data_IF_345903216999
#
_entry.id   IF_345903216999
#
_cell.length_a   1.000
_cell.length_b   1.000
_cell.length_c   1.000
_cell.angle_alpha   90.00
_cell.angle_beta   90.00
_cell.angle_gamma   90.00
#
_symmetry.space_group_name_H-M   'P 1'
#
loop_
_entity.id
_entity.type
_entity.pdbx_description
1 polymer ?
#
# COMPACT_ATOMS: atom_id res chain seq x y z
N UNK A 1 -14.18 -5.78 0.41
CA UNK A 1 -14.12 -6.53 1.45
C UNK A 1 -14.02 -6.47 2.70
N UNK A 2 -13.22 -5.72 3.59
CA UNK A 2 -13.05 -5.93 5.13
C UNK A 2 -14.53 -5.08 5.29
N UNK A 3 -15.16 -3.79 5.29
CA UNK A 3 -16.14 -3.24 5.53
C UNK A 3 -17.88 -4.38 5.10
N UNK A 4 -17.84 -4.90 4.20
CA UNK A 4 -18.87 -5.58 3.64
C UNK A 4 -19.44 -6.99 3.26
N UNK A 5 -17.89 -7.58 3.05
CA UNK A 5 -17.90 -9.02 2.60
C UNK A 5 -17.90 -9.78 3.69
N UNK A 6 -17.81 -11.42 3.66
CA UNK A 6 -17.96 -12.64 4.68
C UNK A 6 -17.12 -12.23 5.27
N UNK A 7 -17.94 -12.03 6.31
CA UNK A 7 -16.97 -11.75 8.06
C UNK A 7 -16.14 -13.57 7.96
N UNK A 8 -16.24 -14.43 7.48
CA UNK A 8 -15.35 -15.52 8.18
C UNK A 8 -14.19 -15.77 7.13
N UNK A 9 -14.17 -14.22 6.50
CA UNK A 9 -12.78 -14.42 5.11
C UNK A 9 -11.86 -12.84 5.91
N UNK A 10 -12.41 -12.44 7.03
CA UNK A 10 -11.70 -11.23 7.34
C UNK A 10 -10.20 -10.91 7.63
N UNK A 11 -9.80 -12.39 7.59
CA UNK A 11 -8.04 -12.37 7.90
C UNK A 11 -7.65 -12.24 6.56
N UNK A 12 -8.32 -13.07 5.45
CA UNK A 12 -7.43 -12.96 4.26
C UNK A 12 -7.92 -11.41 2.98
N UNK A 13 -8.55 -10.43 4.10
CA UNK A 13 -8.65 -9.24 3.80
C UNK A 13 -7.67 -8.43 4.53
N UNK A 14 -7.19 -8.75 5.38
CA UNK A 14 -6.01 -8.43 6.28
C UNK A 14 -4.63 -9.00 5.75
N UNK A 15 -4.75 -10.19 5.01
CA UNK A 15 -3.01 -11.09 4.53
C UNK A 15 -3.14 -10.28 3.01
N UNK A 16 -4.04 -9.58 2.33
CA UNK A 16 -3.91 -8.91 1.19
C UNK A 16 -3.82 -7.48 1.24
N UNK A 17 -4.00 -6.91 1.99
CA UNK A 17 -3.68 -5.64 2.67
C UNK A 17 -2.66 -5.48 2.82
N UNK A 18 -1.82 -6.29 3.32
CA UNK A 18 -0.32 -6.55 3.93
C UNK A 18 0.59 -6.73 2.68
N UNK A 19 -0.14 -7.35 2.11
CA UNK A 19 0.85 -8.36 0.54
C UNK A 19 0.64 -7.04 -0.50
N UNK A 20 -0.80 -6.04 -0.54
CA UNK A 20 -0.29 -4.65 -1.63
C UNK A 20 0.36 -3.90 -0.89
N UNK A 21 0.47 -3.49 0.36
CA UNK A 21 1.63 -2.38 1.20
C UNK A 21 2.72 -2.94 0.52
N UNK A 22 2.77 -4.41 0.85
CA UNK A 22 4.77 -4.59 0.67
C UNK A 22 4.61 -4.53 -1.12
N UNK A 23 4.14 -4.48 -2.38
CA UNK A 23 4.18 -5.05 -3.59
C UNK A 23 4.29 -3.16 -3.82
N UNK A 24 3.57 -2.46 -3.45
CA UNK A 24 3.23 -0.70 -3.69
C UNK A 24 4.67 -0.62 -2.93
N UNK A 25 5.52 -0.83 -1.92
CA UNK A 25 6.81 -0.38 -1.46
C UNK A 25 7.55 -1.31 -2.40
N UNK A 26 7.51 -2.67 -2.96
CA UNK A 26 8.58 -2.93 -3.59
C UNK A 26 8.73 -2.27 -5.21
N UNK A 27 7.67 -2.00 -5.38
CA UNK A 27 7.58 -1.32 -6.81
C UNK A 27 8.64 0.33 -6.54
N UNK A 28 8.30 0.82 -5.52
CA UNK A 28 8.41 2.03 -5.46
C UNK A 28 10.45 1.71 -5.26
N UNK A 29 10.54 0.86 -4.73
CA UNK A 29 12.07 0.78 -4.98
C UNK A 29 12.72 0.81 -6.14
N UNK A 30 12.08 -0.54 -6.98
CA UNK A 30 12.25 -0.38 -8.63
C UNK A 30 12.53 0.77 -9.26
N UNK A 31 11.89 1.90 -8.46
CA UNK A 31 11.15 3.09 -9.44
C UNK A 31 12.33 4.21 -9.16
N UNK A 32 12.65 3.91 -7.55
CA UNK A 32 13.57 5.07 -7.36
C UNK A 32 14.76 4.69 -8.01
N UNK A 33 15.27 3.45 -8.08
CA UNK A 33 17.02 2.65 -9.01
C UNK A 33 16.49 3.49 -10.20
N UNK A 34 15.39 2.59 -10.75
CA UNK A 34 15.75 3.83 -12.54
C UNK A 34 15.45 5.04 -12.46
N UNK A 35 14.92 5.71 -11.25
CA UNK A 35 15.13 7.33 -11.58
C UNK A 35 16.35 8.16 -11.39
N UNK A 36 17.10 7.20 -10.77
CA UNK A 36 18.59 7.76 -10.42
C UNK A 36 19.29 8.27 -12.00
N UNK A 37 19.28 6.63 -12.84
CA UNK A 37 19.93 7.39 -14.28
C UNK A 37 18.89 7.97 -15.35
N UNK A 38 18.05 8.49 -15.18
CA UNK A 38 17.61 9.50 -15.62
C UNK A 38 17.80 10.96 -15.25
N UNK A 39 18.02 11.90 -16.75
CA UNK A 39 18.39 13.42 -16.65
C UNK A 39 17.36 14.36 -16.81
N UNK A 40 16.28 13.29 -16.90
CA UNK A 40 15.03 15.02 -16.51
C UNK A 40 14.74 15.28 -15.36
N UNK A 41 15.55 16.27 -14.78
CA UNK A 41 14.97 16.22 -13.28
C UNK A 41 13.75 16.72 -12.54
N UNK A 42 12.63 17.49 -13.77
CA UNK A 42 11.48 17.36 -13.33
C UNK A 42 10.53 16.40 -13.32
N UNK A 43 10.57 15.78 -14.66
CA UNK A 43 9.88 14.04 -14.38
C UNK A 43 10.34 13.18 -13.24
N UNK A 44 12.10 13.06 -13.14
CA UNK A 44 12.35 12.41 -11.64
C UNK A 44 11.46 13.16 -10.18
N UNK A 45 11.41 14.08 -10.19
CA UNK A 45 10.70 14.95 -9.19
C UNK A 45 9.62 14.60 -8.64
N UNK A 46 8.82 14.83 -9.77
CA UNK A 46 7.04 14.53 -10.14
C UNK A 46 6.87 12.82 -9.34
N UNK A 47 8.05 12.13 -10.06
CA UNK A 47 7.77 10.72 -10.37
C UNK A 47 8.22 10.44 -8.58
N UNK A 48 9.06 10.57 -7.85
CA UNK A 48 8.94 10.39 -7.14
C UNK A 48 8.30 10.33 -5.75
N UNK A 49 7.82 12.11 -6.11
CA UNK A 49 6.45 12.49 -5.17
C UNK A 49 5.44 11.81 -5.23
N UNK A 50 4.93 11.39 -6.59
CA UNK A 50 3.47 10.23 -6.77
C UNK A 50 4.41 8.90 -5.75
N UNK A 51 5.14 8.26 -6.13
CA UNK A 51 5.71 7.43 -5.39
C UNK A 51 5.89 7.63 -4.14
N UNK A 52 5.96 8.79 -3.07
CA UNK A 52 5.87 8.71 -2.04
C UNK A 52 4.18 9.07 -1.79
N UNK A 53 3.43 9.70 -2.07
CA UNK A 53 2.06 9.63 -2.06
C UNK A 53 1.30 8.10 -2.00
N UNK A 54 2.23 7.14 -3.08
CA UNK A 54 1.79 5.96 -3.07
C UNK A 54 1.68 4.94 -1.63
N UNK A 55 2.70 4.80 -1.15
CA UNK A 55 3.49 4.56 -0.05
C UNK A 55 2.29 5.08 0.83
N UNK A 56 2.41 6.26 1.02
CA UNK A 56 1.69 7.12 2.30
C UNK A 56 0.19 6.37 2.34
N UNK A 57 -0.77 6.04 1.38
CA UNK A 57 -2.02 5.67 0.65
C UNK A 57 -1.91 4.37 1.36
N UNK A 58 -0.67 2.94 0.34
CA UNK A 58 -0.76 2.04 0.98
C UNK A 58 -0.95 1.74 2.73
N UNK A 59 0.17 2.32 3.35
CA UNK A 59 -0.02 1.91 4.37
C UNK A 59 -0.99 2.53 5.42
N UNK A 60 -2.03 3.83 4.85
CA UNK A 60 -3.40 4.12 5.59
C UNK A 60 -4.11 3.19 5.14
N UNK A 61 -4.14 2.95 4.50
CA UNK A 61 -5.75 2.03 3.74
C UNK A 61 -5.14 0.59 4.20
N UNK A 62 -4.61 0.07 4.70
CA UNK A 62 -3.73 -1.13 5.32
C UNK A 62 -3.99 -1.02 6.78
N UNK A 63 -3.74 0.05 7.34
CA UNK A 63 -4.17 0.18 8.70
C UNK A 63 -5.55 0.41 9.05
N UNK A 64 -6.15 1.04 8.01
CA UNK A 64 -7.86 1.03 8.50
C UNK A 64 -8.13 -0.29 7.94
N UNK A 65 -7.41 -1.59 7.12
CA UNK A 65 -8.07 -2.54 6.50
C UNK A 65 -8.10 -3.79 8.14
N UNK A 66 -6.66 -3.46 8.78
CA UNK A 66 -6.37 -4.07 9.84
C UNK A 66 -6.96 -3.66 11.17
N UNK A 67 -7.05 -2.83 11.59
CA UNK A 67 -8.11 -1.98 12.40
C UNK A 67 -9.47 -2.56 12.55
N UNK A 68 -10.33 -3.21 10.93
CA UNK A 68 -11.19 -3.36 11.07
C UNK A 68 -11.53 -5.10 11.09
N UNK A 69 -10.30 -5.65 10.80
CA UNK A 69 -9.40 -7.07 11.12
C UNK A 69 -10.21 -7.35 12.71
N UNK A 70 -9.30 -6.62 13.40
CA UNK A 70 -8.61 -6.70 14.94
C UNK A 70 -10.40 -6.57 15.53
N UNK A 71 -11.12 -5.47 14.86
CA UNK A 71 -12.83 -5.47 15.56
C UNK A 71 -13.49 -6.40 15.30
N UNK A 72 -13.19 -6.98 13.94
CA UNK A 72 -14.28 -8.36 14.36
C UNK A 72 -13.32 -9.76 14.79
N UNK A 73 -12.46 -9.80 14.81
CA UNK A 73 -11.80 -10.95 15.69
C UNK A 73 -11.64 -11.10 17.57
N UNK A 74 -11.60 -9.85 17.66
CA UNK A 74 -11.81 -9.37 18.85
C UNK A 74 -14.06 -9.57 19.16
N UNK A 75 -14.38 -9.37 18.14
CA UNK A 75 -16.26 -10.25 18.29
C UNK A 75 -16.61 -11.71 18.59
#
# INVERSE_FOLDING_TARGET
>A
MAKIGNPNSITDAGVGAMCLRTAVMGAVLNARVNAGDLEDKSYVDSTLDRCAELVSKACEKEAQILSRVDEVLVA
#
